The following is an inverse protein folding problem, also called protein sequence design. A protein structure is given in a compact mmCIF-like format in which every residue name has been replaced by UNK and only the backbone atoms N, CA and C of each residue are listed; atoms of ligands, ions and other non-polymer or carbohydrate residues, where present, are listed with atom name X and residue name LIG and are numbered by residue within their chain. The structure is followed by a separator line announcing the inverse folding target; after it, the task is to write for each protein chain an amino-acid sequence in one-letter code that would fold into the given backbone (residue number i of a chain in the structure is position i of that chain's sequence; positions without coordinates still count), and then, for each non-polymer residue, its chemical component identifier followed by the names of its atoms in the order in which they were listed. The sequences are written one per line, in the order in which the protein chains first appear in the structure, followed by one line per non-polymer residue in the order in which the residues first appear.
data_IF_635845349460
#
_entry.id   IF_635845349460
#
_cell.length_a   1.000
_cell.length_b   1.000
_cell.length_c   1.000
_cell.angle_alpha   90.00
_cell.angle_beta   90.00
_cell.angle_gamma   90.00
#
_symmetry.space_group_name_H-M   'P 1'
#
loop_
_entity.id
_entity.type
_entity.pdbx_description
1 polymer ?
#
# COMPACT_ATOMS: atom_id res chain seq x y z
N UNK A 1 0.23 13.45 13.51
CA UNK A 1 0.64 13.63 12.00
C UNK A 1 -0.23 11.98 11.85
N UNK A 2 -0.70 11.70 10.28
CA UNK A 2 -1.34 10.79 10.06
C UNK A 2 -0.50 10.44 8.86
N UNK A 3 -0.88 9.29 8.34
CA UNK A 3 -0.40 8.57 7.09
C UNK A 3 -1.26 7.53 6.41
N UNK A 4 -2.37 7.91 5.74
CA UNK A 4 -3.02 6.98 5.21
C UNK A 4 -2.62 6.29 3.83
N UNK A 5 -2.26 4.76 4.39
CA UNK A 5 -0.96 3.55 3.55
C UNK A 5 -2.01 3.45 2.74
N UNK A 6 -1.63 3.56 1.22
CA UNK A 6 -2.89 2.76 0.33
C UNK A 6 -1.88 2.07 -0.43
N UNK A 7 -2.62 0.83 -0.70
CA UNK A 7 -2.17 -0.34 -1.89
C UNK A 7 -2.60 0.02 -3.07
N UNK A 8 -2.14 0.13 -4.50
CA UNK A 8 -1.98 0.70 -5.32
C UNK A 8 -3.15 -0.30 -6.24
N UNK A 9 -4.22 0.14 -7.21
CA UNK A 9 -5.91 -0.05 -7.66
C UNK A 9 -5.21 -1.45 -8.47
N UNK A 10 -5.89 -2.13 -9.04
CA UNK A 10 -6.03 -3.48 -9.79
C UNK A 10 -5.30 -3.31 -11.01
N UNK A 11 -4.43 -4.07 -11.29
CA UNK A 11 -3.52 -4.34 -12.76
C UNK A 11 -4.13 -5.77 -13.36
N UNK A 12 -3.69 -5.91 -14.05
CA UNK A 12 -4.05 -7.23 -15.70
C UNK A 12 -3.11 -8.66 -14.67
N UNK A 13 -1.97 -7.93 -14.27
CA UNK A 13 -1.23 -8.98 -13.60
C UNK A 13 -1.81 -9.29 -12.39
N UNK A 14 -2.42 -8.39 -11.53
CA UNK A 14 -2.70 -9.09 -10.60
C UNK A 14 -4.22 -9.94 -10.64
N UNK A 15 -4.64 -9.87 -11.66
CA UNK A 15 -6.05 -10.32 -12.10
C UNK A 15 -5.68 -12.02 -12.67
N UNK A 16 -4.18 -12.23 -13.02
CA UNK A 16 -3.65 -13.22 -13.97
C UNK A 16 -2.91 -13.94 -12.39
N UNK A 17 -2.79 -13.12 -11.18
CA UNK A 17 -2.17 -14.59 -10.10
C UNK A 17 -0.42 -13.97 -10.35
N UNK A 18 -0.26 -13.21 -11.20
CA UNK A 18 1.15 -12.70 -11.65
C UNK A 18 1.91 -11.72 -10.49
N UNK A 19 3.08 -12.09 -10.10
CA UNK A 19 4.26 -11.37 -9.65
C UNK A 19 4.62 -10.09 -10.23
N UNK A 20 4.17 -8.88 -9.55
CA UNK A 20 4.59 -7.59 -10.66
C UNK A 20 6.70 -7.59 -10.38
N UNK A 21 6.64 -7.59 -8.86
CA UNK A 21 7.26 -6.96 -8.33
C UNK A 21 7.62 -5.43 -8.80
N UNK A 22 8.98 -4.74 -8.80
CA UNK A 22 9.04 -3.59 -9.61
C UNK A 22 9.19 -3.52 -10.92
N UNK A 23 8.35 -4.52 -11.64
CA UNK A 23 8.43 -4.41 -13.25
C UNK A 23 6.77 -3.71 -13.62
N UNK A 24 6.99 -2.58 -14.16
CA UNK A 24 5.99 -1.21 -14.65
C UNK A 24 4.66 -1.71 -15.30
N UNK A 25 3.65 -2.25 -14.76
CA UNK A 25 2.33 -2.27 -15.12
C UNK A 25 1.34 -1.68 -14.77
N UNK A 26 0.87 -1.40 -15.71
CA UNK A 26 -0.25 0.20 -15.75
C UNK A 26 -1.37 -0.22 -14.70
N UNK A 27 -2.50 0.09 -13.88
CA UNK A 27 -4.15 0.47 -13.68
C UNK A 27 -4.77 -0.65 -14.95
N UNK A 28 -5.30 -1.37 -14.31
CA UNK A 28 -6.65 -1.69 -15.43
C UNK A 28 -8.00 -0.92 -15.09
N UNK A 29 -8.63 -0.70 -15.35
CA UNK A 29 -10.19 -0.34 -15.62
C UNK A 29 -10.85 -0.05 -14.68
N UNK A 30 -10.77 -1.49 -13.70
CA UNK A 30 -11.46 -1.93 -12.20
C UNK A 30 -10.43 -1.23 -11.18
N UNK A 31 -8.75 -1.29 -11.50
CA UNK A 31 -8.07 -0.71 -10.52
C UNK A 31 -8.48 1.20 -10.73
N UNK A 32 -8.89 1.47 -12.01
CA UNK A 32 -8.95 3.10 -11.89
C UNK A 32 -10.52 3.65 -11.28
N UNK A 33 -11.20 2.37 -11.63
CA UNK A 33 -12.62 2.10 -10.59
C UNK A 33 -12.74 2.66 -8.94
N UNK A 34 -11.76 1.52 -8.55
CA UNK A 34 -11.64 1.54 -7.19
C UNK A 34 -10.49 2.48 -6.28
N UNK A 35 -9.93 3.08 -7.29
CA UNK A 35 -9.11 4.57 -6.71
C UNK A 35 -10.11 5.47 -6.82
N UNK A 36 -10.93 5.60 -7.81
CA UNK A 36 -12.09 6.36 -7.29
C UNK A 36 -13.43 6.68 -6.07
N UNK A 37 -13.44 4.93 -6.25
CA UNK A 37 -14.17 4.87 -4.90
C UNK A 37 -13.59 4.86 -3.78
N UNK A 38 -12.27 5.14 -3.55
CA UNK A 38 -11.46 5.13 -2.32
C UNK A 38 -11.32 6.92 -2.19
N UNK A 39 -11.20 7.77 -3.04
CA UNK A 39 -11.16 8.85 -3.27
C UNK A 39 -12.77 9.33 -3.10
N UNK A 40 -13.33 8.77 -3.16
CA UNK A 40 -15.21 9.27 -2.64
C UNK A 40 -14.76 9.22 -1.19
N UNK A 41 -14.60 8.29 -0.65
CA UNK A 41 -15.08 7.55 0.82
C UNK A 41 -13.93 8.73 1.31
N UNK A 42 -12.68 8.98 1.29
CA UNK A 42 -11.90 9.55 1.96
C UNK A 42 -12.09 11.50 2.25
N UNK A 43 -13.08 11.72 1.02
CA UNK A 43 -13.67 13.02 0.85
C UNK A 43 -14.85 13.09 2.14
N UNK A 44 -15.21 11.81 2.37
CA UNK A 44 -16.59 11.72 3.42
C UNK A 44 -15.82 11.83 4.38
N UNK A 45 -14.75 11.49 5.15
CA UNK A 45 -14.20 10.63 6.30
C UNK A 45 -14.00 12.51 6.92
N UNK A 46 -13.72 12.33 8.34
CA UNK A 46 -13.29 13.92 9.11
C UNK A 46 -11.63 13.88 8.63
N UNK A 47 -11.13 13.36 8.02
CA UNK A 47 -9.58 13.80 7.85
C UNK A 47 -9.60 15.07 7.40
N UNK A 48 -8.22 15.56 7.07
CA UNK A 48 -8.04 16.32 6.52
C UNK A 48 -6.48 16.26 5.62
N UNK A 49 -6.35 15.54 4.26
CA UNK A 49 -5.31 15.18 3.87
C UNK A 49 -4.29 16.53 3.10
N UNK A 50 -3.28 16.25 3.45
CA UNK A 50 -2.60 18.02 2.80
C UNK A 50 -1.67 17.44 1.09
N UNK A 51 -1.25 15.78 1.34
CA UNK A 51 -1.06 15.82 -0.26
C UNK A 51 -0.76 14.32 -0.15
N UNK A 52 -0.14 13.44 -1.20
CA UNK A 52 -0.31 12.25 -1.58
C UNK A 52 1.03 12.20 -2.18
N UNK A 53 1.47 11.01 -2.37
CA UNK A 53 3.02 10.22 -2.50
C UNK A 53 2.80 8.72 -2.81
N UNK A 54 3.72 8.73 -4.26
CA UNK A 54 3.67 7.41 -5.03
C UNK A 54 4.88 6.88 -4.89
N UNK A 55 5.07 5.84 -5.34
CA UNK A 55 6.65 5.04 -5.35
C UNK A 55 7.00 4.99 -6.59
N UNK A 56 6.41 6.02 -7.38
CA UNK A 56 6.65 6.32 -9.00
C UNK A 56 6.58 5.45 -10.24
N UNK A 57 5.99 3.77 -9.43
CA UNK A 57 5.43 2.62 -10.88
C UNK A 57 4.30 3.33 -10.94
N UNK A 58 3.85 3.25 -12.05
CA UNK A 58 2.72 3.75 -13.24
C UNK A 58 1.44 3.60 -12.00
N UNK A 59 1.43 2.49 -11.89
CA UNK A 59 -0.03 1.62 -11.05
C UNK A 59 -0.18 2.42 -10.14
N UNK A 60 0.80 2.73 -9.11
CA UNK A 60 0.50 3.52 -7.49
C UNK A 60 1.01 5.03 -8.16
N UNK A 61 1.35 6.15 -8.78
CA UNK A 61 1.42 7.07 -9.43
C UNK A 61 -0.13 7.75 -9.97
N UNK A 62 -0.55 6.24 -10.92
CA UNK A 62 -1.80 6.81 -11.33
C UNK A 62 -2.95 6.67 -10.17
N UNK A 63 -2.92 5.56 -9.53
CA UNK A 63 -3.65 5.71 -7.84
C UNK A 63 -4.17 7.06 -7.14
N UNK A 64 -2.39 7.38 -7.28
CA UNK A 64 -2.14 8.61 -6.04
C UNK A 64 -3.12 9.79 -6.90
N UNK A 65 -2.74 10.11 -8.25
CA UNK A 65 -3.12 11.16 -9.28
C UNK A 65 -4.79 10.84 -9.01
N UNK A 66 -5.51 10.01 -9.29
CA UNK A 66 -6.57 9.79 -8.99
C UNK A 66 -7.33 10.37 -7.94
N UNK A 67 -6.61 9.52 -6.79
CA UNK A 67 -6.80 10.00 -5.42
C UNK A 67 -7.12 11.56 -4.95
N UNK A 68 -5.71 12.10 -5.06
CA UNK A 68 -5.64 13.49 -4.96
C UNK A 68 -5.88 14.23 -5.75
N UNK A 69 -6.92 13.88 -6.80
CA UNK A 69 -7.44 15.30 -7.91
C UNK A 69 -8.94 14.90 -7.30
N UNK A 70 -9.68 13.78 -6.59
CA UNK A 70 -10.73 13.90 -6.07
C UNK A 70 -10.96 14.71 -4.63
N UNK A 71 -9.78 14.52 -3.67
CA UNK A 71 -9.43 15.40 -2.73
C UNK A 71 -8.92 16.73 -2.85
N UNK A 72 -8.83 17.00 -3.97
CA UNK A 72 -8.34 18.36 -4.30
C UNK A 72 -6.93 18.78 -3.66
N UNK A 73 -5.73 17.85 -3.27
CA UNK A 73 -4.73 17.90 -3.15
C UNK A 73 -3.32 17.79 -4.03
N UNK A 74 -2.11 18.02 -3.60
CA UNK A 74 -1.09 17.90 -4.46
C UNK A 74 -0.88 16.53 -4.24
N UNK A 75 -0.02 15.81 -5.45
CA UNK A 75 0.65 15.24 -5.38
C UNK A 75 2.27 15.50 -5.51
N UNK A 76 2.99 14.57 -4.44
CA UNK A 76 4.14 15.27 -4.15
C UNK A 76 5.54 14.61 -5.32
N UNK A 77 6.30 14.64 -5.38
CA UNK A 77 7.47 13.73 -6.35
C UNK A 77 7.61 12.51 -5.64
N UNK A 78 7.72 11.19 -6.45
CA UNK A 78 7.39 10.23 -6.26
C UNK A 78 8.61 9.66 -4.98
N UNK A 79 8.98 9.45 -4.04
CA UNK A 79 9.57 8.33 -3.38
C UNK A 79 9.96 6.79 -3.66
N UNK A 80 11.04 6.85 -4.35
CA UNK A 80 11.08 4.61 -4.56
C UNK A 80 11.27 4.15 -3.53
N UNK A 81 11.79 4.81 -2.02
CA UNK A 81 11.41 4.05 -0.94
C UNK A 81 10.75 3.18 -0.72
N UNK A 82 9.23 3.85 -1.44
CA UNK A 82 8.17 3.21 -1.17
C UNK A 82 8.10 1.91 -2.35
N UNK A 83 8.48 2.00 -3.11
CA UNK A 83 8.37 0.94 -4.42
C UNK A 83 8.00 -0.53 -3.55
N UNK A 84 7.51 -1.44 -4.56
CA UNK A 84 7.18 -2.54 -4.16
C UNK A 84 9.06 -3.62 -3.65
N UNK A 85 8.25 -4.65 -3.37
CA UNK A 85 9.61 -5.90 -3.12
C UNK A 85 10.20 -5.80 -5.14
N UNK A 86 11.38 -5.80 -5.05
CA UNK A 86 12.41 -6.73 -6.01
C UNK A 86 11.99 -8.01 -6.06
N UNK A 87 11.28 -8.44 -6.99
CA UNK A 87 11.33 -10.14 -7.04
C UNK A 87 12.03 -10.50 -7.81
N UNK A 88 13.05 -10.16 -8.94
CA UNK A 88 13.54 -11.05 -9.33
C UNK A 88 13.50 -11.39 -10.68
N UNK A 89 13.70 -12.91 -10.79
CA UNK A 89 13.58 -13.61 -11.51
C UNK A 89 12.17 -14.36 -11.42
N UNK A 90 11.37 -14.14 -10.28
CA UNK A 90 10.38 -14.48 -10.77
C UNK A 90 9.20 -13.42 -10.52
N UNK A 91 9.31 -12.38 -11.02
CA UNK A 91 8.57 -11.33 -11.71
C UNK A 91 7.71 -11.80 -13.34
N UNK A 92 6.63 -11.39 -13.07
CA UNK A 92 5.58 -11.94 -14.51
C UNK A 92 5.05 -13.66 -14.48
N UNK A 93 5.62 -14.28 -13.17
CA UNK A 93 5.29 -15.35 -12.99
C UNK A 93 3.91 -15.88 -12.13
N UNK A 94 2.97 -16.70 -12.61
CA UNK A 94 2.11 -17.21 -11.68
C UNK A 94 2.79 -17.88 -10.59
N UNK A 95 1.72 -18.23 -9.61
CA UNK A 95 2.34 -19.29 -8.87
C UNK A 95 2.55 -20.47 -9.44
N UNK A 96 1.85 -21.53 -10.50
CA UNK A 96 2.46 -22.40 -11.08
C UNK A 96 3.58 -22.25 -11.91
N UNK A 97 3.70 -21.21 -12.65
CA UNK A 97 5.11 -21.34 -13.48
C UNK A 97 6.80 -20.76 -12.48
N UNK A 98 5.88 -20.80 -11.38
CA UNK A 98 7.60 -20.32 -10.21
C UNK A 98 7.68 -21.62 -10.03
N UNK A 99 6.74 -22.57 -9.17
CA UNK A 99 6.81 -23.67 -8.91
C UNK A 99 7.19 -24.84 -10.16
N UNK A 100 6.96 -24.72 -11.27
CA UNK A 100 7.43 -25.67 -12.23
C UNK A 100 8.71 -25.29 -12.31
N UNK A 101 9.42 -23.86 -12.43
CA UNK A 101 11.05 -23.52 -13.05
C UNK A 101 11.38 -23.81 -11.65
N UNK A 102 11.57 -23.21 -10.58
CA UNK A 102 12.06 -23.03 -9.39
C UNK A 102 11.52 -23.48 -8.20
N UNK A 103 10.84 -24.92 -8.53
CA UNK A 103 10.68 -25.69 -7.25
C UNK A 103 9.91 -25.27 -6.71
N UNK A 104 8.79 -25.58 -4.93
CA UNK A 104 7.88 -24.55 -4.13
C UNK A 104 8.62 -24.03 -3.09
N UNK A 105 10.15 -24.50 -2.76
CA UNK A 105 10.91 -23.62 -2.30
C UNK A 105 11.59 -22.38 -2.72
N UNK A 106 10.87 -22.03 -3.93
CA UNK A 106 11.82 -21.05 -5.06
C UNK A 106 12.34 -19.81 -3.65
N UNK A 107 11.20 -19.48 -3.00
CA UNK A 107 11.64 -18.22 -2.05
C UNK A 107 12.65 -18.40 -1.06
N UNK A 108 13.65 -19.64 -0.86
CA UNK A 108 14.80 -19.66 -0.23
C UNK A 108 15.65 -19.65 -1.38
N UNK A 109 15.75 -19.52 -2.13
CA UNK A 109 17.15 -19.61 -3.48
C UNK A 109 17.33 -18.03 -4.00
N UNK A 110 18.57 -17.48 -4.31
CA UNK A 110 18.56 -16.46 -4.43
C UNK A 110 18.49 -16.20 -6.03
N UNK A 111 17.29 -15.42 -6.13
CA UNK A 111 16.73 -15.24 -7.67
C UNK A 111 16.88 -14.23 -7.67
N UNK A 112 17.29 -12.82 -6.88
CA UNK A 112 17.98 -11.62 -7.48
C UNK A 112 16.87 -10.77 -6.57
N UNK A 113 15.90 -11.57 -5.46
CA UNK A 113 14.76 -10.92 -4.65
C UNK A 113 15.45 -10.09 -3.73
N UNK A 114 14.91 -8.95 -3.18
CA UNK A 114 15.07 -8.34 -2.26
C UNK A 114 14.60 -8.27 -0.84
N UNK A 115 15.04 -8.29 0.01
CA UNK A 115 15.00 -9.02 1.52
C UNK A 115 14.21 -8.50 2.62
N UNK A 116 13.66 -8.68 3.25
CA UNK A 116 13.13 -8.32 4.36
C UNK A 116 13.77 -7.52 5.47
N UNK A 117 14.58 -7.51 5.03
CA UNK A 117 15.68 -6.34 5.73
C UNK A 117 16.18 -5.41 4.80
N UNK A 118 15.80 -5.10 3.65
CA UNK A 118 15.90 -4.33 3.16
C UNK A 118 14.96 -3.61 2.76
N UNK A 119 13.94 -4.09 2.76
CA UNK A 119 12.49 -3.91 2.66
C UNK A 119 12.27 -2.93 3.71
N UNK A 120 12.41 -3.26 5.12
CA UNK A 120 12.13 -3.05 5.98
C UNK A 120 13.52 -1.65 6.71
N UNK A 121 14.90 -1.62 6.03
CA UNK A 121 15.28 -0.64 6.46
C UNK A 121 14.90 0.83 5.51
N UNK A 122 14.72 0.59 4.36
CA UNK A 122 14.08 2.01 3.36
C UNK A 122 12.40 2.56 3.72
N UNK A 123 12.23 1.12 4.50
CA UNK A 123 10.69 1.71 5.18
C UNK A 123 10.82 2.41 5.82
N UNK A 124 11.46 2.14 7.18
CA UNK A 124 12.29 2.85 8.51
C UNK A 124 12.36 4.21 8.09
N UNK A 125 13.29 4.15 6.67
CA UNK A 125 14.26 5.59 6.55
C UNK A 125 13.36 6.96 6.10
N UNK A 126 11.84 5.53 5.19
CA UNK A 126 10.77 6.53 4.67
C UNK A 126 10.16 7.28 5.79
N UNK A 127 10.14 6.51 6.60
CA UNK A 127 8.70 6.78 7.70
C UNK A 127 9.48 8.20 8.87
N UNK A 128 10.72 7.92 9.37
CA UNK A 128 11.48 8.71 9.73
C UNK A 128 11.53 10.07 9.35
N UNK A 129 12.20 9.94 7.63
CA UNK A 129 11.94 11.21 6.68
C UNK A 129 11.10 11.91 7.07
N UNK A 130 9.82 11.57 6.98
CA UNK A 130 7.78 11.87 6.52
C UNK A 130 8.10 12.53 8.42
N UNK A 131 8.09 11.74 9.30
CA UNK A 131 7.79 12.57 10.56
C UNK A 131 8.81 13.61 10.66
N UNK A 132 9.85 13.55 10.14
CA UNK A 132 10.81 14.92 10.65
C UNK A 132 10.32 15.66 9.34
N UNK A 133 10.18 15.58 8.39
CA UNK A 133 10.12 16.77 7.50
C UNK A 133 8.89 17.12 7.20
N UNK A 134 7.52 16.08 7.65
CA UNK A 134 6.02 16.85 7.81
C UNK A 134 5.66 16.61 8.60
N UNK A 135 5.72 16.65 9.99
CA UNK A 135 5.34 17.01 11.56
C UNK A 135 4.20 16.88 11.17
N UNK A 136 3.53 18.15 10.87
CA UNK A 136 2.12 18.63 11.02
C UNK A 136 1.56 18.35 9.79
N UNK A 137 1.62 17.55 8.61
CA UNK A 137 1.06 17.23 7.87
C UNK A 137 0.42 15.60 8.18
N UNK A 138 -1.12 15.66 7.03
CA UNK A 138 -1.27 14.14 7.24
C UNK A 138 -1.35 13.89 5.76
N UNK A 139 -0.47 12.51 5.34
CA UNK A 139 -0.04 12.25 3.77
C UNK A 139 -0.68 10.64 3.85
N UNK A 140 -1.20 11.00 2.37
CA UNK A 140 -1.67 9.27 1.67
C UNK A 140 -0.20 9.26 1.02
N UNK A 141 0.18 7.75 1.23
CA UNK A 141 0.76 7.20 0.51
C UNK A 141 0.57 5.92 -0.17
N UNK A 142 0.75 6.06 -1.31
CA UNK A 142 -0.11 4.62 -2.52
C UNK A 142 1.62 3.96 -3.07
N UNK A 143 1.39 2.49 -2.43
CA UNK A 143 2.65 1.59 -1.81
C UNK A 143 2.08 0.32 -2.85
N UNK A 144 2.64 -0.64 -2.10
CA UNK A 144 2.16 -2.10 -2.84
C UNK A 144 2.06 -2.93 -1.54
N UNK A 145 1.35 -4.19 -2.02
CA UNK A 145 1.47 -5.05 -1.16
C UNK A 145 2.63 -6.20 -0.39
N UNK A 146 3.35 -6.21 -1.21
CA UNK A 146 4.72 -6.85 -0.42
C UNK A 146 5.19 -5.36 0.13
N UNK A 147 5.67 -4.62 0.01
CA UNK A 147 6.43 -3.65 0.96
C UNK A 147 5.12 -3.47 1.80
N UNK A 148 4.10 -2.85 1.87
CA UNK A 148 3.31 -2.58 3.09
C UNK A 148 3.16 -3.95 3.78
N UNK A 149 2.68 -4.94 3.86
CA UNK A 149 2.91 -5.71 4.62
C UNK A 149 4.25 -6.12 5.39
N UNK A 150 5.43 -5.77 4.82
CA UNK A 150 6.60 -5.87 6.00
C UNK A 150 6.76 -4.43 6.55
N UNK A 151 5.70 -3.10 6.23
CA UNK A 151 5.90 -1.90 7.01
C UNK A 151 4.87 -2.26 7.95
N UNK A 152 3.74 -2.59 7.87
CA UNK A 152 3.06 -3.11 8.90
C UNK A 152 3.25 -3.43 10.10
N UNK A 153 4.32 -4.81 10.20
CA UNK A 153 4.90 -5.55 10.94
C UNK A 153 5.61 -4.20 11.76
N UNK A 154 6.47 -3.23 11.59
CA UNK A 154 6.90 -2.39 12.06
C UNK A 154 5.96 -1.48 12.83
N UNK A 155 4.93 -0.82 11.90
CA UNK A 155 3.90 -0.32 12.75
C UNK A 155 2.69 -0.57 13.77
N UNK A 156 2.72 -1.97 13.28
CA UNK A 156 1.99 -2.46 14.04
C UNK A 156 1.98 -3.62 15.16
N UNK A 157 3.28 -3.70 15.22
CA UNK A 157 4.39 -4.65 16.07
C UNK A 157 3.92 -6.21 15.97
N UNK A 158 3.65 -6.72 15.12
CA UNK A 158 3.41 -7.65 14.70
C UNK A 158 2.09 -8.47 14.59
N UNK A 159 1.00 -7.87 15.08
CA UNK A 159 0.12 -8.12 15.54
C UNK A 159 -1.23 -8.79 14.15
N UNK A 160 -0.79 -8.35 13.10
CA UNK A 160 -1.50 -8.12 12.11
C UNK A 160 -0.86 -8.99 10.55
N UNK A 161 -1.52 -10.05 10.31
CA UNK A 161 -1.05 -11.19 9.62
C UNK A 161 -2.14 -11.68 8.16
N UNK A 162 -2.66 -10.51 7.58
CA UNK A 162 -3.61 -10.61 6.46
C UNK A 162 -3.15 -9.61 4.86
N UNK A 163 -3.82 -10.64 4.14
CA UNK A 163 -3.20 -10.51 2.66
C UNK A 163 -3.59 -8.64 2.37
N UNK A 164 -2.84 -7.91 2.16
CA UNK A 164 -3.05 -6.76 1.74
C UNK A 164 -3.74 -6.68 0.64
N UNK A 165 -5.30 -6.34 0.43
CA UNK A 165 -5.89 -5.63 -0.66
C UNK A 165 -5.49 -4.74 -1.61
N UNK A 166 -5.96 -4.60 -2.42
CA UNK A 166 -5.96 -3.32 -3.64
C UNK A 166 -6.95 -2.60 -3.14
N UNK A 167 -6.43 -1.40 -3.06
CA UNK A 167 -6.82 -0.14 -2.74
C UNK A 167 -7.65 -0.54 -1.57
N UNK A 168 -6.97 -1.21 -0.36
CA UNK A 168 -6.59 -1.22 1.25
C UNK A 168 -5.74 0.43 1.32
N UNK A 169 -6.75 0.67 2.27
CA UNK A 169 -6.34 1.66 3.15
C UNK A 169 -6.08 1.26 4.39
N UNK A 170 -4.90 1.83 5.44
CA UNK A 170 -4.66 1.75 6.99
C UNK A 170 -3.94 3.03 6.93
N UNK A 171 -4.81 3.78 8.07
CA UNK A 171 -4.18 4.63 8.67
C UNK A 171 -3.31 4.69 10.09
N UNK A 172 -2.46 5.03 9.62
CA UNK A 172 -1.50 5.11 11.35
C UNK A 172 -1.35 6.71 11.70
N UNK A 173 -1.36 6.69 13.01
CA UNK A 173 -0.78 8.05 13.97
C UNK A 173 0.56 7.79 14.07
N UNK A 174 1.47 9.40 14.17
CA UNK A 174 2.50 9.56 15.01
C UNK A 174 1.99 10.23 16.33
N UNK A 175 2.17 9.75 17.39
CA UNK A 175 2.47 10.28 18.54
C UNK A 175 3.26 10.25 19.61
N UNK A 176 3.85 11.10 20.19
CA UNK A 176 4.52 10.52 21.10
C UNK A 176 6.26 9.74 20.70
N UNK A 177 6.51 10.09 19.46
CA UNK A 177 7.46 9.23 18.86
C UNK A 177 7.35 7.59 18.52
N UNK A 178 6.26 7.47 18.69
CA UNK A 178 5.95 6.28 18.50
C UNK A 178 4.35 6.30 17.12
N UNK A 179 4.66 4.78 16.28
CA UNK A 179 3.43 4.66 15.56
C UNK A 179 1.98 3.78 16.21
N UNK A 180 1.18 4.52 15.58
CA UNK A 180 -0.23 3.59 16.19
C UNK A 180 -1.12 3.24 14.83
N UNK A 181 -1.69 1.78 14.37
CA UNK A 181 -2.60 1.93 13.62
C UNK A 181 -4.24 2.44 14.15
N UNK A 182 -4.61 3.29 13.37
CA UNK A 182 -6.19 3.57 13.80
C UNK A 182 -7.43 2.99 12.56
N UNK A 183 -6.54 2.02 11.63
CA UNK A 183 -7.33 1.85 10.77
C UNK A 183 -6.37 0.65 10.32
N UNK A 184 -6.82 -1.09 9.73
CA UNK A 184 -6.05 -1.81 9.24
C UNK A 184 -6.62 -2.25 8.13
N UNK A 185 -6.47 -2.51 6.58
CA UNK A 185 -6.12 -3.06 5.51
C UNK A 185 -7.83 -3.39 5.06
N UNK A 186 -8.70 -1.97 5.44
CA UNK A 186 -9.75 -1.40 5.01
C UNK A 186 -10.41 -1.75 3.54
N UNK A 187 -11.02 -2.04 2.97
CA UNK A 187 -11.64 -2.29 1.99
C UNK A 187 -12.99 -1.83 1.88
N UNK A 188 -13.74 -1.36 2.67
CA UNK A 188 -15.31 -1.49 2.68
C UNK A 188 -15.99 -0.19 1.88
N UNK A 189 -15.27 0.87 1.39
CA UNK A 189 -15.37 1.47 -0.21
C UNK A 189 -15.72 0.83 -1.13
N UNK A 190 -15.23 -1.06 -1.31
CA UNK A 190 -15.37 -1.70 -2.74
C UNK A 190 -16.73 -2.70 -2.57
N UNK A 191 -16.99 -2.45 -1.30
CA UNK A 191 -18.57 -3.57 -1.49
C UNK A 191 -19.23 -2.72 -1.55
N UNK A 192 -20.46 -3.09 -2.88
CA UNK A 192 -21.38 -2.52 -3.47
C UNK A 192 -22.64 -2.08 -2.86
N UNK A 193 -22.81 -2.94 -1.47
CA UNK A 193 -24.13 -2.71 -0.82
C UNK A 193 -23.59 -2.32 0.41
N UNK A 194 -24.04 -1.83 1.25
CA UNK A 194 -24.26 -1.25 2.50
C UNK A 194 -24.52 -2.82 3.68
N UNK A 195 -23.34 -3.95 4.08
CA UNK A 195 -23.57 -4.39 5.18
C UNK A 195 -23.80 -4.21 6.16
N UNK A 196 -25.30 -4.30 6.72
CA UNK A 196 -25.14 -3.41 8.12
C UNK A 196 -24.90 -4.09 9.13
N UNK A 197 -23.49 -3.37 9.67
CA UNK A 197 -22.86 -4.29 10.87
C UNK A 197 -22.17 -4.97 11.04
N UNK A 198 -20.93 -4.63 10.24
CA UNK A 198 -19.31 -4.83 11.14
C UNK A 198 -18.49 -4.23 10.62
N UNK A 199 -18.04 -3.18 11.44
CA UNK A 199 -16.96 -2.30 11.24
C UNK A 199 -15.79 -3.33 11.73
N UNK A 200 -15.54 -4.35 11.39
CA UNK A 200 -14.40 -5.11 12.04
C UNK A 200 -12.91 -4.33 11.93
N UNK A 201 -12.92 -4.00 11.53
CA UNK A 201 -11.60 -3.22 10.97
C UNK A 201 -11.12 -2.28 12.03
N UNK A 202 -11.80 -1.46 12.66
CA UNK A 202 -11.39 -0.49 13.76
C UNK A 202 -10.81 -0.86 14.50
N UNK A 203 -9.94 -0.36 15.25
CA UNK A 203 -8.86 -0.97 16.34
C UNK A 203 -9.10 -0.02 17.17
N UNK A 204 -9.57 -0.75 18.46
CA UNK A 204 -9.93 0.25 19.81
C UNK A 204 -8.32 0.94 20.42
N UNK A 205 -9.02 2.12 20.13
CA UNK A 205 -8.49 3.39 21.23
C UNK A 205 -8.06 2.49 22.79
N UNK A 206 -6.98 3.02 22.85
CA UNK A 206 -6.30 2.84 24.52
C UNK A 206 -6.49 3.88 25.14
#
# INVERSE_FOLDING_TARGET
MLIGLVRHGLTDWNAMGKIQGQTDIPLNEEGRRQARLLGERLRQEPYHWDFAISSGLSRAEETAQIIASMLGIPVAEPDPRVRERRYGQVEGLTAEEREARFGTDWHQQDLGQETDVELMSRGLVFLDDMAIKHRNSNIIVVSHGGFLAQLYKLVCRGQLSQRIGNLSLTIVERKDDDWSPLLYNCTKHLLTEPAEGQDTNVLPTK
#
